data_IF_162768890775
#
_entry.id   IF_162768890775
#
_cell.length_a   1.000
_cell.length_b   1.000
_cell.length_c   1.000
_cell.angle_alpha   90.00
_cell.angle_beta   90.00
_cell.angle_gamma   90.00
#
_symmetry.space_group_name_H-M   'P 1'
#
loop_
_entity.id
_entity.type
_entity.pdbx_description
1 polymer ?
#
# COMPACT_ATOMS: atom_id res chain seq x y z
N UNK A 1 22.25 15.60 14.28
CA UNK A 1 22.03 14.31 13.10
C UNK A 1 20.89 13.59 13.67
N UNK A 2 19.67 13.56 13.78
CA UNK A 2 18.84 12.60 14.55
C UNK A 2 18.49 11.69 13.30
N UNK A 3 19.25 10.74 14.13
CA UNK A 3 18.88 9.14 13.67
C UNK A 3 17.50 9.23 13.48
N UNK A 4 17.10 8.68 11.79
CA UNK A 4 15.68 8.94 11.40
C UNK A 4 14.82 7.37 11.79
N UNK A 5 14.54 7.68 12.96
CA UNK A 5 13.43 6.88 13.70
C UNK A 5 12.45 6.49 13.08
N UNK A 6 11.86 5.34 12.07
CA UNK A 6 10.58 4.99 11.73
C UNK A 6 9.98 4.05 12.93
N UNK A 7 8.11 4.04 12.51
CA UNK A 7 7.64 2.93 12.89
C UNK A 7 7.86 2.13 12.33
N UNK A 8 7.36 0.50 13.20
CA UNK A 8 7.16 -0.50 12.02
C UNK A 8 6.08 -0.39 11.18
N UNK A 9 5.14 0.04 11.10
CA UNK A 9 3.56 0.35 10.84
C UNK A 9 3.95 1.33 9.30
N UNK A 10 4.75 2.65 9.89
CA UNK A 10 5.60 3.20 8.56
C UNK A 10 6.27 2.38 7.80
N UNK A 11 7.64 1.27 8.09
CA UNK A 11 7.69 0.65 7.18
C UNK A 11 7.43 -0.26 6.75
N UNK A 12 6.44 -1.02 7.01
CA UNK A 12 5.32 -1.86 6.54
C UNK A 12 4.57 -1.47 5.38
N UNK A 13 4.09 -0.33 5.73
CA UNK A 13 3.24 0.28 4.59
C UNK A 13 4.29 0.71 3.86
N UNK A 14 5.21 1.14 3.64
CA UNK A 14 6.66 1.36 2.52
C UNK A 14 6.57 0.16 1.87
N UNK A 15 6.87 -1.12 2.40
CA UNK A 15 6.87 -2.25 2.43
C UNK A 15 5.98 -3.11 0.72
N UNK A 16 4.78 -2.81 1.64
CA UNK A 16 4.07 -3.11 0.96
C UNK A 16 3.11 -2.68 -0.19
N UNK A 17 3.29 -1.10 -0.08
CA UNK A 17 2.53 -0.21 -1.31
C UNK A 17 4.17 -0.59 -2.31
N UNK A 18 5.25 -1.17 -2.07
CA UNK A 18 6.18 -1.35 -3.23
C UNK A 18 6.09 -2.37 -3.85
N UNK A 19 5.13 -3.72 -3.22
CA UNK A 19 4.85 -4.66 -3.71
C UNK A 19 3.93 -4.65 -5.05
N UNK A 20 3.17 -3.58 -5.05
CA UNK A 20 2.44 -3.06 -6.38
C UNK A 20 3.27 -3.43 -7.88
N UNK A 21 4.64 -2.68 -7.96
CA UNK A 21 5.47 -3.00 -9.17
C UNK A 21 4.73 -4.41 -10.02
N UNK A 22 4.84 -5.66 -9.03
CA UNK A 22 4.95 -6.93 -9.68
C UNK A 22 3.44 -7.39 -10.24
N UNK A 23 2.10 -6.37 -10.29
CA UNK A 23 1.34 -5.98 -11.23
C UNK A 23 1.75 -6.27 -12.11
N UNK A 24 2.62 -5.48 -12.47
CA UNK A 24 2.98 -5.10 -14.04
C UNK A 24 3.96 -6.03 -14.39
N UNK A 25 4.62 -5.99 -13.75
CA UNK A 25 6.11 -6.89 -14.15
C UNK A 25 5.71 -8.46 -13.76
N UNK A 26 5.07 -9.48 -13.38
CA UNK A 26 4.16 -10.59 -13.48
C UNK A 26 5.36 -11.23 -12.62
N UNK A 27 6.21 -10.47 -11.62
CA UNK A 27 6.38 -10.94 -10.79
C UNK A 27 5.69 -11.72 -9.91
N UNK A 28 5.94 -12.68 -9.00
CA UNK A 28 5.34 -12.90 -7.48
C UNK A 28 6.12 -12.94 -6.37
N UNK A 29 6.59 -11.67 -5.70
CA UNK A 29 7.31 -11.64 -4.24
C UNK A 29 6.67 -12.75 -3.51
N UNK A 30 7.21 -12.92 -2.50
CA UNK A 30 6.49 -13.06 -1.28
C UNK A 30 6.55 -12.32 -0.35
N UNK A 31 5.78 -12.53 0.83
CA UNK A 31 5.48 -11.42 1.68
C UNK A 31 6.82 -11.80 3.08
N UNK A 32 7.49 -10.40 3.30
CA UNK A 32 8.04 -10.89 4.82
C UNK A 32 7.61 -10.46 5.29
N UNK A 33 7.76 -12.02 6.21
CA UNK A 33 6.85 -12.46 7.48
C UNK A 33 7.63 -11.97 8.72
N UNK A 34 8.88 -11.49 9.04
CA UNK A 34 9.65 -10.80 9.95
C UNK A 34 9.14 -9.11 9.95
N UNK A 35 9.36 -8.98 9.36
CA UNK A 35 9.00 -7.17 8.57
C UNK A 35 7.61 -7.18 9.43
N UNK A 36 6.44 -8.08 9.18
CA UNK A 36 5.14 -7.83 9.57
C UNK A 36 4.36 -8.50 10.47
N UNK A 37 5.53 -8.98 11.46
CA UNK A 37 5.54 -9.17 12.87
C UNK A 37 4.74 -10.29 12.64
N UNK A 38 4.58 -11.30 11.63
CA UNK A 38 3.40 -12.98 11.38
C UNK A 38 3.49 -13.86 12.46
N UNK A 39 4.50 -13.86 13.04
CA UNK A 39 4.19 -14.55 14.05
C UNK A 39 3.35 -14.29 15.56
N UNK A 40 3.63 -12.92 15.44
CA UNK A 40 2.59 -12.18 16.55
C UNK A 40 1.13 -11.90 16.22
N UNK A 41 0.87 -12.00 14.62
CA UNK A 41 -0.57 -11.59 14.08
C UNK A 41 -0.64 -12.37 12.76
N UNK A 42 -0.60 -13.70 13.25
CA UNK A 42 -0.64 -15.07 12.35
C UNK A 42 -1.85 -15.26 11.58
N UNK A 43 -2.77 -14.72 11.93
CA UNK A 43 -4.49 -14.51 11.48
C UNK A 43 -4.85 -13.43 10.47
N UNK A 44 -4.21 -12.13 10.91
CA UNK A 44 -3.89 -11.12 10.09
C UNK A 44 -3.12 -11.28 8.79
N UNK A 45 -1.59 -11.82 9.36
CA UNK A 45 -0.98 -12.12 8.06
C UNK A 45 -1.20 -13.00 7.09
N UNK A 46 -1.94 -14.35 7.37
CA UNK A 46 -2.79 -15.20 6.37
C UNK A 46 -3.75 -14.30 5.98
N UNK A 47 -4.75 -13.84 6.17
CA UNK A 47 -5.72 -13.14 5.45
C UNK A 47 -4.77 -11.99 4.40
N UNK A 48 -3.89 -10.95 5.14
CA UNK A 48 -3.14 -10.54 3.84
C UNK A 48 -2.46 -11.36 2.87
N UNK A 49 -1.85 -12.53 3.05
CA UNK A 49 -1.13 -12.97 2.01
C UNK A 49 -1.89 -13.45 1.09
N UNK A 50 -3.30 -13.83 1.88
CA UNK A 50 -4.45 -14.84 1.08
C UNK A 50 -4.84 -13.66 -0.27
N UNK A 51 -4.93 -12.47 0.25
CA UNK A 51 -5.33 -11.02 -0.11
C UNK A 51 -3.98 -10.75 -1.65
N UNK A 52 -3.03 -11.22 -1.04
CA UNK A 52 -2.10 -11.05 -2.20
C UNK A 52 -2.02 -12.16 -3.29
N UNK A 53 -1.80 -12.98 -3.36
CA UNK A 53 -2.32 -14.07 -3.74
C UNK A 53 -3.38 -13.71 -4.85
N UNK A 54 -4.35 -13.48 -4.07
CA UNK A 54 -5.69 -13.26 -5.06
C UNK A 54 -5.23 -11.86 -6.06
N UNK A 55 -5.08 -10.70 -5.44
CA UNK A 55 -4.19 -9.53 -6.32
C UNK A 55 -3.08 -10.30 -7.39
N UNK A 56 -2.28 -11.21 -7.29
CA UNK A 56 -1.44 -11.86 -8.06
C UNK A 56 -1.80 -12.16 -9.43
N UNK A 57 -2.67 -13.32 -9.11
CA UNK A 57 -3.84 -14.11 -9.83
C UNK A 57 -4.88 -12.92 -10.89
N UNK A 58 -5.26 -12.28 -10.36
CA UNK A 58 -6.08 -11.65 -10.93
C UNK A 58 -5.28 -9.66 -11.92
N UNK A 59 -3.86 -9.87 -11.60
CA UNK A 59 -2.99 -9.18 -12.57
C UNK A 59 -2.55 -9.84 -13.03
N UNK A 60 -2.30 -11.06 -13.52
CA UNK A 60 -1.63 -12.00 -13.86
C UNK A 60 -2.65 -12.55 -15.33
N UNK A 61 -4.43 -12.64 -14.82
CA UNK A 61 -5.42 -12.60 -15.85
C UNK A 61 -5.89 -10.97 -16.64
N UNK A 62 -5.43 -9.90 -16.31
CA UNK A 62 -4.86 -8.68 -16.93
C UNK A 62 -4.44 -8.48 -17.70
N UNK A 63 -2.74 -8.75 -17.03
CA UNK A 63 -2.14 -8.75 -18.31
C UNK A 63 -2.14 -10.35 -19.57
N UNK A 64 -2.72 -11.15 -18.97
CA UNK A 64 -2.76 -12.21 -19.82
C UNK A 64 -4.16 -11.29 -20.88
N UNK A 65 -4.95 -11.19 -20.64
CA UNK A 65 -6.03 -10.53 -21.58
C UNK A 65 -5.51 -9.45 -22.32
N UNK A 66 -4.72 -8.23 -21.79
CA UNK A 66 -4.21 -7.23 -23.05
C UNK A 66 -3.26 -8.11 -23.65
N UNK A 67 -2.42 -8.88 -23.39
CA UNK A 67 -1.90 -9.47 -24.77
C UNK A 67 -2.22 -10.17 -25.25
N UNK A 68 -3.21 -10.70 -25.58
CA UNK A 68 -4.60 -11.26 -26.17
C UNK A 68 -4.79 -10.10 -27.29
N UNK A 69 -5.37 -9.14 -26.62
CA UNK A 69 -6.09 -7.92 -27.04
C UNK A 69 -5.33 -6.79 -27.56
N UNK A 70 -3.76 -6.92 -26.95
CA UNK A 70 -3.13 -5.93 -27.76
C UNK A 70 -2.55 -6.69 -29.31
N UNK A 71 -1.82 -7.69 -28.90
CA UNK A 71 -0.84 -8.36 -30.18
C UNK A 71 -1.93 -9.30 -31.08
N UNK A 72 -3.26 -9.67 -30.83
CA UNK A 72 -3.83 -10.76 -31.04
C UNK A 72 -5.47 -10.49 -32.37
N UNK A 73 -6.06 -9.55 -31.40
CA UNK A 73 -7.52 -9.09 -31.73
C UNK A 73 -7.29 -8.20 -32.65
N UNK A 74 -6.78 -7.28 -33.06
CA UNK A 74 -6.82 -6.41 -34.15
C UNK A 74 -7.73 -5.51 -34.26
N UNK A 75 -7.39 -4.63 -34.66
CA UNK A 75 -8.67 -3.30 -34.94
C UNK A 75 -8.72 -2.43 -33.78
N UNK A 76 -10.11 -1.95 -33.46
CA UNK A 76 -10.35 -1.30 -31.92
C UNK A 76 -9.54 -1.60 -31.03
N UNK A 77 -9.61 -2.93 -30.60
CA UNK A 77 -9.12 -3.46 -29.36
C UNK A 77 -8.28 -3.11 -29.37
N UNK A 78 -7.11 -3.47 -30.23
CA UNK A 78 -5.56 -3.10 -30.04
C UNK A 78 -5.03 -1.80 -29.59
N UNK A 79 -6.53 -0.53 -30.35
CA UNK A 79 -6.16 0.57 -29.68
C UNK A 79 -6.28 1.33 -27.86
N UNK A 80 -7.51 0.42 -27.38
CA UNK A 80 -7.70 0.78 -26.24
C UNK A 80 -7.21 -0.07 -25.12
N UNK A 81 -6.59 -1.73 -25.52
CA UNK A 81 -6.15 -2.46 -24.84
C UNK A 81 -5.18 -1.85 -23.31
N UNK A 82 -4.21 -0.90 -23.97
CA UNK A 82 -3.25 -0.54 -22.85
C UNK A 82 -4.13 0.57 -21.79
N UNK A 83 -5.08 1.21 -21.75
CA UNK A 83 -6.15 2.13 -21.67
C UNK A 83 -6.57 1.11 -20.05
N UNK A 84 -7.38 -0.07 -20.64
CA UNK A 84 -7.79 -1.14 -19.89
C UNK A 84 -6.83 -1.22 -19.23
N UNK A 85 -5.85 -1.97 -19.16
CA UNK A 85 -4.91 -2.89 -18.68
C UNK A 85 -4.86 -1.36 -17.07
N UNK A 86 -4.10 -0.23 -17.80
CA UNK A 86 -3.72 0.43 -16.76
C UNK A 86 -5.09 0.92 -15.63
N UNK A 87 -6.03 1.14 -15.91
CA UNK A 87 -7.11 1.29 -15.30
C UNK A 87 -7.23 0.33 -14.36
N UNK A 88 -7.49 -0.73 -15.24
CA UNK A 88 -7.72 -2.12 -14.26
C UNK A 88 -6.58 -2.57 -13.26
N UNK A 89 -5.66 -2.27 -13.72
CA UNK A 89 -4.02 -2.71 -12.44
C UNK A 89 -3.92 -1.24 -11.81
N UNK A 90 -4.56 -0.54 -11.72
CA UNK A 90 -4.91 0.70 -11.23
C UNK A 90 -5.70 0.73 -9.68
N UNK A 91 -7.04 0.20 -10.49
CA UNK A 91 -7.84 -0.11 -9.55
C UNK A 91 -7.55 -1.61 -8.30
N UNK A 92 -6.72 -2.40 -8.87
CA UNK A 92 -6.19 -3.42 -8.32
C UNK A 92 -5.20 -2.92 -7.21
N UNK A 93 -4.31 -1.76 -7.25
CA UNK A 93 -3.78 -1.11 -6.53
C UNK A 93 -4.61 -0.48 -5.39
N UNK A 94 -5.47 0.05 -5.56
CA UNK A 94 -6.18 0.42 -4.75
C UNK A 94 -7.35 -0.13 -3.52
N UNK A 95 -7.52 -1.57 -4.05
CA UNK A 95 -7.91 -2.80 -3.60
C UNK A 95 -6.78 -3.48 -2.44
N UNK A 96 -5.39 -3.56 -3.50
CA UNK A 96 -4.32 -3.99 -2.16
C UNK A 96 -3.60 -3.07 -1.13
N UNK A 97 -4.01 -1.93 -1.86
CA UNK A 97 -3.83 -0.57 -0.48
C UNK A 97 -4.90 -0.53 0.86
N UNK A 98 -6.05 -1.07 0.17
CA UNK A 98 -6.72 -1.27 1.71
C UNK A 98 -6.66 -2.43 1.90
N UNK A 99 -5.98 -3.75 2.09
CA UNK A 99 -5.95 -4.87 2.89
C UNK A 99 -4.40 -4.56 3.49
N UNK A 100 -3.82 -3.95 3.18
CA UNK A 100 -2.51 -3.43 3.94
C UNK A 100 -2.86 -2.14 4.85
N UNK A 101 -3.87 -1.25 4.50
CA UNK A 101 -4.09 -0.91 5.75
C UNK A 101 -4.50 -1.30 6.78
N UNK A 102 -5.95 -1.81 6.69
CA UNK A 102 -6.75 -2.92 7.48
C UNK A 102 -6.07 -3.77 7.91
N UNK A 103 -5.33 -4.77 7.91
CA UNK A 103 -3.72 -5.12 8.62
C UNK A 103 -3.28 -3.94 9.44
N UNK A 104 -2.40 -2.91 8.86
CA UNK A 104 -1.44 -2.41 9.38
C UNK A 104 -2.19 -1.78 10.83
N UNK A 105 -3.65 -1.51 10.55
CA UNK A 105 -4.40 -0.51 11.36
C UNK A 105 -5.18 -1.58 12.81
N UNK A 106 -4.70 -3.12 12.16
CA UNK A 106 -5.53 -3.74 12.88
C UNK A 106 -4.19 -4.60 14.25
N UNK A 107 -2.93 -4.22 13.57
CA UNK A 107 -1.87 -4.87 14.30
C UNK A 107 -1.03 -3.91 14.60
N UNK A 108 -0.10 -3.30 13.81
CA UNK A 108 0.93 -2.71 13.80
C UNK A 108 0.74 -1.13 14.56
N UNK A 109 -0.27 -0.42 13.99
CA UNK A 109 -1.09 1.12 14.02
C UNK A 109 -1.56 0.69 15.12
N UNK A 110 -2.25 -0.50 15.84
CA UNK A 110 -3.75 -0.34 16.73
C UNK A 110 -3.79 0.19 18.07
N UNK A 111 -2.32 0.40 18.48
CA UNK A 111 -1.89 1.33 19.78
C UNK A 111 -1.70 3.02 19.32
N UNK A 112 -1.89 3.12 18.10
CA UNK A 112 -1.49 4.55 17.68
C UNK A 112 -2.86 5.55 18.22
N UNK A 113 -2.28 6.48 18.74
CA UNK A 113 -3.76 7.70 19.10
C UNK A 113 -3.42 8.78 18.26
N UNK A 114 -4.64 9.95 18.65
CA UNK A 114 -4.45 10.96 17.63
C UNK A 114 -3.56 11.74 17.98
N UNK A 115 -2.91 12.28 16.59
CA UNK A 115 -2.04 13.39 16.70
C UNK A 115 -0.15 12.59 16.83
N UNK A 116 -0.64 11.15 16.73
CA UNK A 116 0.69 10.65 16.68
C UNK A 116 1.70 10.51 15.26
N UNK A 117 2.61 10.89 14.97
CA UNK A 117 2.92 10.98 13.91
C UNK A 117 3.34 9.79 13.45
N UNK A 118 2.80 9.53 12.21
CA UNK A 118 2.51 7.68 11.43
C UNK A 118 4.38 7.70 10.69
N UNK A 119 4.95 8.34 10.56
CA UNK A 119 6.17 7.95 10.52
C UNK A 119 7.43 7.86 11.41
N UNK A 120 7.53 8.89 12.68
CA UNK A 120 8.63 8.51 13.61
C UNK A 120 8.03 8.49 14.84
N UNK A 121 6.59 7.68 15.13
CA UNK A 121 5.85 7.39 16.14
C UNK A 121 5.44 8.98 17.52
N UNK A 122 6.06 9.94 17.13
CA UNK A 122 6.17 10.95 17.79
C UNK A 122 4.74 11.47 18.22
N UNK A 123 4.35 12.07 19.39
CA UNK A 123 3.00 12.33 19.60
C UNK A 123 3.44 14.03 19.63
N UNK A 124 2.63 14.47 18.76
CA UNK A 124 2.64 16.26 17.90
C UNK A 124 1.54 16.88 18.88
N UNK A 125 2.28 17.82 20.29
CA UNK A 125 0.29 18.65 20.42
C UNK A 125 0.14 19.65 19.03
N UNK A 126 -1.26 20.27 18.96
CA UNK A 126 -1.93 20.95 18.72
C UNK A 126 -0.95 22.18 18.65
N UNK A 127 -0.28 22.80 19.41
CA UNK A 127 0.19 23.91 19.98
C UNK A 127 1.75 23.98 18.79
N UNK A 128 2.47 22.65 19.08
CA UNK A 128 3.85 22.65 18.53
C UNK A 128 3.78 22.10 17.18
N UNK A 129 2.58 21.94 16.41
CA UNK A 129 2.67 22.14 14.84
C UNK A 129 3.25 23.25 14.07
N UNK A 130 4.39 23.69 13.56
CA UNK A 130 4.77 24.95 12.68
C UNK A 130 3.92 25.01 11.74
N UNK A 131 3.42 23.97 11.04
CA UNK A 131 2.64 24.33 9.82
C UNK A 131 1.60 22.94 10.38
N UNK A 132 0.16 23.64 10.31
CA UNK A 132 -1.00 23.09 11.41
C UNK A 132 -1.14 21.44 11.13
N UNK A 133 -0.39 20.80 9.69
CA UNK A 133 -0.60 19.37 9.51
C UNK A 133 0.40 18.87 9.29
N UNK A 134 1.63 19.19 9.99
CA UNK A 134 3.17 18.68 9.55
C UNK A 134 4.11 18.42 11.36
N UNK A 135 4.51 17.17 10.96
CA UNK A 135 5.35 16.83 12.39
C UNK A 135 6.58 17.73 12.40
N UNK A 136 6.85 18.40 14.03
CA UNK A 136 7.96 19.28 13.87
C UNK A 136 9.19 17.94 14.05
N UNK A 137 9.15 16.96 14.11
CA UNK A 137 10.65 16.30 14.42
C UNK A 137 10.76 15.66 12.95
N UNK A 138 10.17 15.03 12.04
CA UNK A 138 10.63 14.31 10.52
C UNK A 138 9.54 14.98 9.48
N UNK A 139 8.96 16.71 9.42
CA UNK A 139 8.23 17.28 8.87
C UNK A 139 7.31 16.61 7.78
N UNK A 140 7.22 15.36 8.01
CA UNK A 140 6.09 14.54 7.37
C UNK A 140 4.15 15.39 7.50
N UNK A 141 3.30 15.12 7.04
CA UNK A 141 1.91 15.27 7.34
C UNK A 141 0.94 14.24 8.31
N UNK A 142 1.07 15.02 9.14
CA UNK A 142 0.16 14.66 10.62
C UNK A 142 -1.08 14.08 10.03
N UNK A 143 -1.89 14.45 8.91
CA UNK A 143 -3.29 14.31 8.80
C UNK A 143 -3.58 13.42 7.55
N UNK A 144 -2.66 12.21 8.01
CA UNK A 144 -2.46 11.03 6.88
C UNK A 144 -3.66 9.69 7.37
N UNK A 145 -4.55 10.43 8.14
CA UNK A 145 -5.96 9.68 8.45
C UNK A 145 -7.18 10.36 8.83
N UNK A 146 -8.54 10.34 8.92
CA UNK A 146 -9.14 8.91 8.44
C UNK A 146 -10.23 9.32 7.29
N UNK A 147 -10.00 10.79 6.52
CA UNK A 147 -11.47 10.63 5.65
C UNK A 147 -11.64 10.99 4.09
N UNK A 148 -10.18 10.33 3.90
CA UNK A 148 -10.36 9.89 1.73
C UNK A 148 -9.56 10.83 1.09
N UNK A 149 -7.97 10.56 0.92
CA UNK A 149 -8.20 10.73 -0.49
C UNK A 149 -6.44 10.38 -1.49
N UNK A 150 -5.65 10.16 0.17
CA UNK A 150 -4.14 10.18 -0.55
C UNK A 150 -3.20 8.99 -0.89
N UNK A 151 -4.22 8.14 -0.96
CA UNK A 151 -3.39 6.79 -1.43
C UNK A 151 -3.87 6.48 -3.10
N UNK A 152 -4.23 7.50 -3.52
CA UNK A 152 -5.13 7.39 -5.12
C UNK A 152 -4.38 8.42 -6.23
N UNK A 153 -2.77 8.24 -5.85
CA UNK A 153 -1.86 9.30 -6.66
C UNK A 153 -1.01 8.78 -7.07
#
# INVERSE_FOLDING_TARGET
MSTETTTEAYTARKYLSGLTSAFSDGTHPSIDRDLLRADEHPEGFARLVSGWNNCIHAASTINSRYYEDWNRARGALTVIAPRVREASLSELRIVWMTLCRNYIQATLDRDRIAWDCVRCGEHVSLEETIDFDRCPYCEVLLTTDDSRTDWLL
#
